data_IF_779958067259
#
_entry.id   IF_779958067259
#
_cell.length_a   1.000
_cell.length_b   1.000
_cell.length_c   1.000
_cell.angle_alpha   90.00
_cell.angle_beta   90.00
_cell.angle_gamma   90.00
#
_symmetry.space_group_name_H-M   'P 1'
#
loop_
_entity.id
_entity.type
_entity.pdbx_description
1 polymer ?
#
# COMPACT_ATOMS: atom_id res chain seq x y z
N UNK A 1 35.64 -34.05 23.48
CA UNK A 1 35.36 -32.52 24.62
C UNK A 1 36.36 -31.61 24.23
N UNK A 2 35.95 -30.35 23.58
CA UNK A 2 35.91 -28.75 23.69
C UNK A 2 34.87 -27.64 23.45
N UNK A 3 34.42 -27.56 24.52
CA UNK A 3 33.48 -27.05 24.63
C UNK A 3 33.60 -25.32 24.03
N UNK A 4 33.17 -24.53 23.23
CA UNK A 4 34.05 -23.28 23.50
C UNK A 4 32.64 -22.34 22.79
N UNK A 5 32.08 -21.88 24.46
CA UNK A 5 30.80 -20.82 24.45
C UNK A 5 31.47 -19.84 24.27
N UNK A 6 30.90 -18.76 22.95
CA UNK A 6 31.35 -17.71 22.47
C UNK A 6 30.16 -16.67 22.62
N UNK A 7 29.77 -16.75 23.94
CA UNK A 7 28.25 -15.19 24.17
C UNK A 7 29.01 -14.04 24.01
N UNK A 8 29.07 -13.43 22.63
CA UNK A 8 28.50 -12.42 22.13
C UNK A 8 27.29 -11.42 22.55
N UNK A 9 26.95 -11.25 23.63
CA UNK A 9 25.62 -10.30 23.64
C UNK A 9 25.77 -8.77 23.20
N UNK A 10 25.60 -8.41 21.92
CA UNK A 10 25.58 -7.19 21.70
C UNK A 10 24.18 -6.40 21.01
N UNK A 11 23.84 -6.60 21.79
CA UNK A 11 22.04 -5.63 21.45
C UNK A 11 22.53 -4.44 21.45
N UNK A 12 22.88 -3.70 19.91
CA UNK A 12 22.76 -2.12 20.06
C UNK A 12 21.38 -2.01 19.29
N UNK A 13 20.65 -1.55 20.29
CA UNK A 13 19.40 -0.33 20.03
C UNK A 13 20.20 0.49 19.13
N UNK A 14 20.06 0.52 17.96
CA UNK A 14 19.77 1.31 16.85
C UNK A 14 18.65 2.16 17.21
N UNK A 15 18.03 3.18 18.14
CA UNK A 15 16.88 3.83 17.90
C UNK A 15 17.74 5.00 17.63
N UNK A 16 17.74 5.18 16.71
CA UNK A 16 17.70 7.16 16.19
C UNK A 16 16.43 7.65 15.07
N UNK A 17 15.46 7.81 16.11
CA UNK A 17 14.44 8.92 15.07
C UNK A 17 15.78 9.88 14.15
N UNK A 18 15.02 10.42 12.72
CA UNK A 18 15.56 11.82 12.44
C UNK A 18 13.90 12.27 11.56
N UNK A 19 13.71 13.41 12.40
CA UNK A 19 12.52 14.18 11.89
C UNK A 19 13.58 14.83 10.68
N UNK A 20 12.75 15.72 9.06
CA UNK A 20 12.81 16.21 8.36
C UNK A 20 11.80 15.81 7.62
N UNK A 21 9.99 17.35 7.69
CA UNK A 21 9.72 18.27 7.46
C UNK A 21 9.61 18.42 5.98
N UNK A 22 8.48 18.30 5.79
CA UNK A 22 7.47 18.99 4.80
C UNK A 22 7.71 19.88 3.34
N UNK A 23 6.56 19.21 2.61
CA UNK A 23 6.73 20.01 1.66
C UNK A 23 4.80 20.02 1.50
N UNK A 24 4.29 21.24 0.98
CA UNK A 24 2.98 21.32 1.29
C UNK A 24 2.47 22.01 -0.19
N UNK A 25 1.52 21.03 -1.08
CA UNK A 25 1.09 21.80 -2.47
C UNK A 25 0.45 23.22 -2.18
N UNK A 26 0.65 23.63 -3.67
CA UNK A 26 0.36 24.67 -3.97
C UNK A 26 -1.01 24.43 -4.59
N UNK A 27 -2.16 25.32 -3.98
CA UNK A 27 -3.16 25.37 -4.63
C UNK A 27 -3.46 26.68 -4.09
N UNK A 28 -3.20 27.67 -5.00
CA UNK A 28 -4.07 28.87 -4.89
C UNK A 28 -5.40 28.90 -5.24
N UNK A 29 -5.78 29.70 -3.98
CA UNK A 29 -7.12 31.22 -3.41
C UNK A 29 -8.51 30.68 -4.30
N UNK A 30 -9.61 30.89 -3.71
CA UNK A 30 -10.42 32.45 -3.59
C UNK A 30 -11.19 32.49 -2.26
N UNK A 31 -12.22 33.20 -2.00
CA UNK A 31 -11.61 33.98 0.02
C UNK A 31 -12.54 34.17 0.88
N UNK A 32 -12.15 34.24 1.79
CA UNK A 32 -12.48 34.13 2.83
C UNK A 32 -14.70 34.37 3.61
N UNK A 33 -14.88 33.65 4.17
CA UNK A 33 -15.59 34.07 5.05
C UNK A 33 -15.49 33.32 6.33
N UNK A 34 -15.71 33.83 7.34
CA UNK A 34 -15.30 33.02 8.48
C UNK A 34 -16.83 32.37 9.15
N UNK A 35 -16.73 30.32 9.35
CA UNK A 35 -17.45 30.03 10.38
C UNK A 35 -16.56 29.03 10.84
N UNK A 36 -16.95 29.21 12.27
CA UNK A 36 -16.43 29.14 13.55
C UNK A 36 -16.65 27.52 13.38
N UNK A 37 -15.79 26.59 12.89
CA UNK A 37 -15.50 25.37 12.64
C UNK A 37 -15.11 24.77 13.82
N UNK A 38 -16.06 24.34 14.62
CA UNK A 38 -16.12 23.50 15.82
C UNK A 38 -15.13 22.48 15.66
N UNK A 39 -13.70 21.72 16.13
CA UNK A 39 -12.51 20.59 15.94
C UNK A 39 -13.47 19.36 16.29
N UNK A 40 -14.40 19.14 15.34
CA UNK A 40 -14.99 17.94 15.42
C UNK A 40 -14.13 16.91 14.62
N UNK A 41 -13.02 15.74 15.43
CA UNK A 41 -12.29 15.13 15.01
C UNK A 41 -12.67 14.09 14.20
N UNK A 42 -12.51 14.13 13.32
CA UNK A 42 -13.37 13.23 11.99
C UNK A 42 -12.26 12.31 11.94
N UNK A 43 -12.17 11.23 12.72
CA UNK A 43 -11.87 9.75 12.15
C UNK A 43 -11.86 10.01 11.16
N UNK A 44 -10.34 9.71 9.96
CA UNK A 44 -10.78 9.59 8.89
C UNK A 44 -11.28 8.08 8.73
N UNK A 45 -12.67 8.30 7.42
CA UNK A 45 -12.99 7.07 6.93
C UNK A 45 -12.09 6.02 6.84
N UNK A 46 -12.58 4.93 7.42
CA UNK A 46 -12.07 3.70 7.26
C UNK A 46 -12.21 3.51 5.63
N UNK A 47 -11.12 3.71 4.40
CA UNK A 47 -11.41 3.68 2.78
C UNK A 47 -11.06 2.02 3.07
N UNK A 48 -11.92 1.14 2.62
CA UNK A 48 -11.54 -0.46 1.81
C UNK A 48 -11.47 -0.36 0.64
N UNK A 49 -10.45 -0.23 -0.14
CA UNK A 49 -10.29 -0.82 -1.31
C UNK A 49 -9.89 -2.12 -2.27
N UNK A 50 -10.29 -2.55 -3.42
CA UNK A 50 -9.59 -3.45 -4.00
C UNK A 50 -9.51 -3.44 -5.46
N UNK A 51 -7.61 -4.07 -5.23
CA UNK A 51 -6.88 -3.59 -6.61
C UNK A 51 -6.34 -5.08 -7.04
N UNK A 52 -6.05 -5.20 -8.41
CA UNK A 52 -5.56 -6.02 -8.77
C UNK A 52 -3.83 -6.30 -9.01
N UNK A 53 -3.39 -7.22 -8.28
CA UNK A 53 -1.95 -7.34 -8.60
C UNK A 53 -1.77 -8.29 -9.58
N UNK A 54 -0.75 -8.27 -10.65
CA UNK A 54 -0.35 -8.79 -11.71
C UNK A 54 0.98 -9.58 -11.42
N UNK A 55 1.67 -8.82 -10.87
CA UNK A 55 3.15 -9.54 -10.68
C UNK A 55 3.72 -9.36 -9.12
N UNK A 56 4.31 -10.28 -8.50
CA UNK A 56 5.63 -9.87 -7.03
C UNK A 56 6.84 -10.14 -7.47
N UNK A 57 7.80 -9.83 -7.30
CA UNK A 57 9.54 -10.33 -7.48
C UNK A 57 10.81 -9.72 -6.62
N UNK A 58 11.09 -10.24 -6.39
CA UNK A 58 12.03 -10.22 -5.36
C UNK A 58 13.24 -8.98 -6.05
N UNK A 59 13.28 -8.87 -7.22
CA UNK A 59 14.05 -7.75 -8.14
C UNK A 59 12.86 -6.65 -8.99
N UNK A 60 13.18 -5.67 -9.19
CA UNK A 60 12.28 -4.82 -9.89
C UNK A 60 12.37 -5.36 -10.92
N UNK A 61 10.95 -5.08 -11.99
CA UNK A 61 10.63 -5.72 -13.36
C UNK A 61 10.41 -4.49 -13.94
N UNK A 62 11.18 -4.01 -14.99
CA UNK A 62 11.38 -2.30 -15.50
C UNK A 62 10.17 -2.53 -16.42
N UNK A 63 9.90 -3.60 -17.10
CA UNK A 63 8.63 -3.58 -17.99
C UNK A 63 7.53 -3.21 -17.27
N UNK A 64 6.56 -3.80 -16.11
CA UNK A 64 5.68 -3.17 -15.32
C UNK A 64 5.68 -1.67 -15.13
N UNK A 65 6.89 -0.69 -15.56
CA UNK A 65 6.78 0.80 -14.78
C UNK A 65 6.29 1.64 -16.28
N UNK A 66 6.07 1.21 -17.36
CA UNK A 66 5.60 1.67 -18.03
C UNK A 66 4.23 1.38 -18.33
N UNK A 67 3.42 0.50 -17.50
CA UNK A 67 1.86 0.35 -17.80
C UNK A 67 1.43 1.33 -17.05
N UNK A 68 0.41 1.98 -17.93
CA UNK A 68 -0.39 2.89 -17.02
C UNK A 68 -1.16 3.03 -16.06
N UNK A 69 -1.40 3.77 -14.50
CA UNK A 69 -1.81 3.07 -13.51
C UNK A 69 -1.54 1.90 -12.78
N UNK A 70 0.11 1.82 -13.11
CA UNK A 70 0.39 0.82 -12.05
C UNK A 70 0.93 1.63 -10.55
N UNK A 71 0.62 1.10 -9.47
CA UNK A 71 1.13 1.14 -8.28
C UNK A 71 2.12 0.28 -8.10
N UNK A 72 3.73 0.81 -7.59
CA UNK A 72 4.93 -0.15 -7.18
C UNK A 72 5.08 -0.10 -6.28
N UNK A 73 5.04 -1.11 -5.56
CA UNK A 73 5.06 -1.32 -3.63
C UNK A 73 6.48 -2.03 -3.66
N UNK A 74 7.35 -1.48 -2.46
CA UNK A 74 8.21 -3.00 -1.62
C UNK A 74 7.46 -3.54 -0.57
N UNK A 75 6.91 -4.47 -0.46
CA UNK A 75 6.37 -5.53 0.68
C UNK A 75 7.12 -6.44 0.94
N UNK A 76 8.44 -6.47 2.32
CA UNK A 76 8.93 -7.37 2.60
C UNK A 76 10.73 -7.41 1.80
N UNK A 77 10.54 -8.99 1.22
CA UNK A 77 11.42 -9.16 0.07
C UNK A 77 11.19 -8.47 -1.21
N UNK A 78 9.59 -8.61 -1.67
CA UNK A 78 9.18 -8.28 -3.19
C UNK A 78 8.30 -6.80 -3.54
N UNK A 79 9.14 -6.99 -4.61
CA UNK A 79 8.48 -5.12 -5.55
C UNK A 79 7.03 -5.87 -5.77
N UNK A 80 6.10 -5.62 -6.02
CA UNK A 80 4.50 -5.84 -6.08
C UNK A 80 4.25 -4.49 -7.18
N UNK A 81 3.18 -5.28 -8.37
CA UNK A 81 2.76 -4.68 -9.11
C UNK A 81 1.14 -4.94 -9.27
N UNK A 82 0.74 -3.40 -9.08
CA UNK A 82 -0.90 -3.52 -8.70
C UNK A 82 -1.33 -2.49 -9.55
N UNK A 83 -2.84 -2.72 -10.27
CA UNK A 83 -3.87 -1.91 -11.19
C UNK A 83 -5.02 -1.86 -10.85
N UNK A 84 -5.45 -0.93 -11.06
CA UNK A 84 -7.09 -0.62 -10.75
C UNK A 84 -7.48 -0.53 -9.58
N UNK A 85 -8.19 0.37 -9.22
CA UNK A 85 -9.03 0.75 -7.58
C UNK A 85 -10.12 0.64 -7.49
N UNK A 86 -10.39 0.08 -6.79
CA UNK A 86 -12.08 -0.04 -7.15
C UNK A 86 -12.54 -0.24 -5.72
N UNK A 87 -14.36 0.28 -5.33
CA UNK A 87 -14.85 0.34 -3.97
C UNK A 87 -15.55 -0.61 -3.72
N UNK A 88 -14.96 -1.99 -4.93
CA UNK A 88 -16.20 -2.86 -4.95
C UNK A 88 -15.34 -4.65 -5.43
N UNK A 89 -15.86 -5.33 -4.65
CA UNK A 89 -14.88 -6.94 -5.39
C UNK A 89 -15.56 -6.94 -6.41
N UNK A 90 -16.89 -6.95 -6.64
CA UNK A 90 -17.55 -6.95 -7.97
C UNK A 90 -16.60 -6.54 -9.06
N UNK A 91 -16.38 -5.03 -9.16
CA UNK A 91 -15.28 -4.55 -10.30
C UNK A 91 -14.29 -5.11 -10.18
N UNK A 92 -13.41 -5.14 -9.50
CA UNK A 92 -12.31 -5.53 -9.14
C UNK A 92 -12.21 -7.37 -9.86
N UNK A 93 -13.33 -7.82 -9.82
CA UNK A 93 -13.63 -9.20 -10.25
C UNK A 93 -13.56 -9.06 -12.15
N UNK A 94 -14.29 -8.45 -12.46
CA UNK A 94 -14.15 -7.57 -13.64
C UNK A 94 -13.46 -7.68 -14.45
N UNK A 95 -12.57 -6.34 -13.81
CA UNK A 95 -11.39 -5.57 -14.20
C UNK A 95 -10.23 -6.77 -14.32
N UNK A 96 -10.24 -7.92 -13.07
CA UNK A 96 -8.81 -8.85 -13.07
C UNK A 96 -9.26 -10.14 -14.10
N UNK A 97 -10.61 -10.33 -14.51
CA UNK A 97 -11.00 -11.12 -15.80
C UNK A 97 -10.82 -10.81 -16.65
N UNK A 98 -10.55 -9.32 -17.27
CA UNK A 98 -9.94 -8.90 -18.36
C UNK A 98 -8.22 -9.06 -18.48
N UNK A 99 -8.02 -8.45 -17.24
CA UNK A 99 -6.25 -9.00 -17.17
C UNK A 99 -5.98 -10.42 -17.34
N UNK A 100 -6.43 -11.68 -17.12
CA UNK A 100 -6.17 -12.69 -17.13
C UNK A 100 -5.48 -13.56 -18.36
N UNK A 101 -5.95 -12.51 -19.55
CA UNK A 101 -5.71 -13.23 -20.64
C UNK A 101 -4.19 -13.05 -20.88
N UNK A 102 -3.63 -11.76 -19.92
CA UNK A 102 -2.39 -11.28 -20.16
C UNK A 102 -1.11 -11.84 -19.24
N UNK A 103 -2.22 -11.81 -18.15
CA UNK A 103 -1.59 -12.04 -16.58
C UNK A 103 -2.48 -13.19 -15.94
N UNK A 104 -1.72 -14.23 -16.21
CA UNK A 104 -2.33 -15.64 -15.87
C UNK A 104 -2.74 -15.83 -14.04
N UNK A 105 -1.53 -14.77 -14.01
CA UNK A 105 -1.23 -14.85 -12.07
C UNK A 105 -2.30 -13.65 -11.14
N UNK A 106 -2.87 -12.94 -11.90
CA UNK A 106 -3.54 -12.00 -11.26
C UNK A 106 -5.03 -12.38 -10.37
N UNK A 107 -4.64 -11.18 -9.46
CA UNK A 107 -5.64 -12.20 -8.79
C UNK A 107 -6.25 -10.55 -7.98
N UNK A 108 -7.11 -10.40 -6.96
CA UNK A 108 -7.86 -9.29 -6.25
C UNK A 108 -7.05 -9.14 -5.10
N UNK A 109 -6.66 -8.29 -4.47
CA UNK A 109 -5.75 -7.89 -3.00
C UNK A 109 -7.09 -6.51 -2.54
N UNK A 110 -7.26 -6.85 -1.17
CA UNK A 110 -8.14 -5.52 -0.77
C UNK A 110 -6.73 -4.92 0.06
N UNK A 111 -7.49 -3.32 -0.07
CA UNK A 111 -6.25 -2.48 0.76
C UNK A 111 -7.71 -1.99 2.08
N UNK A 112 -7.29 -1.62 3.01
CA UNK A 112 -8.14 -1.14 3.77
C UNK A 112 -6.57 0.11 4.99
N UNK A 113 -6.94 0.97 4.43
CA UNK A 113 -6.51 2.61 5.02
C UNK A 113 -5.24 2.26 3.85
N UNK A 114 -4.63 1.74 2.31
CA UNK A 114 -4.40 1.57 2.02
C UNK A 114 -3.14 0.24 2.25
N UNK A 115 -3.33 -0.26 3.56
CA UNK A 115 -2.36 -1.95 4.41
C UNK A 115 -3.31 -2.70 3.66
N UNK A 116 -2.25 -3.43 2.68
CA UNK A 116 -3.28 -4.84 2.72
C UNK A 116 -3.69 -6.09 3.85
N UNK A 117 -5.07 -6.11 3.35
CA UNK A 117 -5.71 -6.81 4.60
C UNK A 117 -6.06 -8.23 3.43
N UNK A 118 -6.40 -9.75 4.22
CA UNK A 118 -6.69 -10.24 3.65
C UNK A 118 -8.45 -10.51 3.00
N UNK A 119 -8.32 -11.41 1.61
CA UNK A 119 -9.66 -10.93 1.04
C UNK A 119 -11.35 -11.39 2.07
N UNK A 120 -11.10 -12.16 2.51
CA UNK A 120 -11.88 -12.95 3.70
C UNK A 120 -12.04 -11.89 4.80
N UNK A 121 -11.70 -10.93 5.36
CA UNK A 121 -11.39 -10.07 6.25
C UNK A 121 -11.79 -8.34 5.14
N UNK A 122 -11.88 -8.59 4.22
CA UNK A 122 -12.58 -7.37 3.45
C UNK A 122 -13.75 -7.70 3.45
N UNK A 123 -14.02 -8.94 3.20
CA UNK A 123 -15.59 -9.76 2.49
C UNK A 123 -16.65 -9.35 3.69
N UNK A 124 -15.93 -8.93 5.17
CA UNK A 124 -16.67 -9.44 6.29
C UNK A 124 -17.28 -8.17 6.70
N UNK A 125 -16.38 -7.10 6.33
CA UNK A 125 -17.45 -5.69 6.53
C UNK A 125 -18.40 -5.37 5.82
#
# INVERSE_FOLDING_TARGET
MKNIFLVLFCTLFFSCINEEKKEKVPFETIPVKEVIFSKELIEPEKKLLFTVQIAASKKAIKRFEIIENIVISKEGPFVKYRTGSFETYKEAKEYKNQLIKKYKGAFIQALLNNAPISITAALAH
#
